data_IF_016495855256
#
_entry.id   IF_016495855256
#
_cell.length_a   1.000
_cell.length_b   1.000
_cell.length_c   1.000
_cell.angle_alpha   90.00
_cell.angle_beta   90.00
_cell.angle_gamma   90.00
#
_symmetry.space_group_name_H-M   'P 1'
#
loop_
_entity.id
_entity.type
_entity.pdbx_description
1 polymer ?
#
# COMPACT_ATOMS: atom_id res chain seq x y z
N UNK A 1 16.04 4.44 10.13
CA UNK A 1 17.41 3.69 10.49
C UNK A 1 18.50 3.05 8.89
N UNK A 2 19.12 3.76 9.22
CA UNK A 2 20.56 3.16 8.10
C UNK A 2 21.07 1.72 8.11
N UNK A 3 21.42 1.11 7.33
CA UNK A 3 22.51 0.04 7.90
C UNK A 3 22.73 -0.44 6.58
N UNK A 4 24.18 -1.29 6.19
CA UNK A 4 24.69 -2.15 5.92
C UNK A 4 24.78 -3.68 5.72
N UNK A 5 26.16 -4.31 5.84
CA UNK A 5 26.13 -5.59 6.16
C UNK A 5 26.31 -5.98 7.19
N UNK A 6 26.53 -6.82 7.66
CA UNK A 6 27.18 -7.26 9.28
C UNK A 6 28.56 -6.60 9.86
N UNK A 7 28.90 -5.92 10.57
CA UNK A 7 27.74 -5.55 11.86
C UNK A 7 26.76 -4.47 11.49
N UNK A 8 26.87 -3.72 10.55
CA UNK A 8 26.60 -2.21 10.79
C UNK A 8 24.93 -2.62 10.83
N UNK A 9 24.50 -3.83 10.23
CA UNK A 9 22.98 -3.78 10.18
C UNK A 9 21.92 -3.93 11.53
N UNK A 10 23.06 -4.25 12.61
CA UNK A 10 22.93 -4.41 13.80
C UNK A 10 23.45 -2.67 14.93
N UNK A 11 22.69 -1.93 14.50
CA UNK A 11 23.45 -0.66 15.05
C UNK A 11 22.13 -0.90 16.08
N UNK A 12 23.07 0.05 17.35
CA UNK A 12 21.70 0.21 18.36
C UNK A 12 20.57 0.90 18.14
N UNK A 13 19.28 1.41 18.72
CA UNK A 13 17.76 1.54 17.60
C UNK A 13 18.26 3.68 18.84
N UNK A 14 17.82 3.99 17.83
CA UNK A 14 17.78 5.22 18.36
C UNK A 14 16.57 5.78 19.19
N UNK A 15 17.08 5.86 20.54
CA UNK A 15 16.15 5.94 21.32
C UNK A 15 15.11 7.98 21.47
N UNK A 16 16.36 8.40 20.79
CA UNK A 16 15.79 9.92 20.57
C UNK A 16 15.00 9.88 19.70
N UNK A 17 13.62 10.59 19.90
CA UNK A 17 12.46 10.71 19.01
C UNK A 17 13.34 11.58 17.56
N UNK A 18 13.62 12.73 18.37
CA UNK A 18 14.39 13.72 16.97
C UNK A 18 14.73 13.19 16.47
N UNK A 19 15.74 12.14 16.25
CA UNK A 19 15.87 11.50 15.15
C UNK A 19 15.15 10.36 14.06
N UNK A 20 13.67 10.21 14.95
CA UNK A 20 12.53 9.30 13.97
C UNK A 20 12.52 9.95 12.58
N UNK A 21 12.22 9.04 11.43
CA UNK A 21 11.30 9.51 10.62
C UNK A 21 9.93 9.10 10.70
N UNK A 22 9.52 10.26 10.92
CA UNK A 22 7.66 10.60 11.21
C UNK A 22 7.26 10.06 10.06
N UNK A 23 7.65 10.28 8.84
CA UNK A 23 6.89 9.73 7.84
C UNK A 23 6.91 8.65 7.68
N UNK A 24 7.77 7.58 8.36
CA UNK A 24 7.87 6.57 7.72
C UNK A 24 6.63 5.89 8.66
N UNK A 25 7.16 6.49 10.26
CA UNK A 25 6.84 5.89 11.32
C UNK A 25 5.16 5.86 11.28
N UNK A 26 4.41 6.80 10.74
CA UNK A 26 3.23 7.00 10.65
C UNK A 26 2.38 6.65 9.34
N UNK A 27 3.24 6.06 8.14
CA UNK A 27 2.84 5.15 7.37
C UNK A 27 2.87 3.88 7.64
N UNK A 28 4.00 3.27 8.66
CA UNK A 28 3.90 2.17 9.29
C UNK A 28 2.63 1.76 10.48
N UNK A 29 2.35 2.91 11.33
CA UNK A 29 1.05 2.86 12.02
C UNK A 29 -0.41 2.83 11.41
N UNK A 30 -0.09 3.61 9.97
CA UNK A 30 -1.46 3.59 9.19
C UNK A 30 -2.06 2.23 8.44
N UNK A 31 -0.49 1.73 7.96
CA UNK A 31 -0.63 0.34 6.98
C UNK A 31 -0.96 -1.08 8.76
N UNK A 32 -0.08 -0.61 9.99
CA UNK A 32 -0.91 -1.66 11.09
C UNK A 32 -2.15 -1.57 11.15
N UNK A 33 -2.54 -0.31 10.99
CA UNK A 33 -4.34 -0.13 11.25
C UNK A 33 -4.92 -0.95 10.40
N UNK A 34 -4.62 -0.15 8.85
CA UNK A 34 -5.45 -1.24 7.81
C UNK A 34 -5.42 -2.81 7.76
N UNK A 35 -4.24 -3.04 7.70
CA UNK A 35 -3.92 -4.49 8.49
C UNK A 35 -4.97 -5.22 9.22
N UNK A 36 -4.96 -4.47 10.41
CA UNK A 36 -5.99 -4.60 11.49
C UNK A 36 -7.60 -4.90 11.31
N UNK A 37 -7.95 -3.24 10.41
CA UNK A 37 -9.32 -3.66 10.08
C UNK A 37 -10.01 -4.34 8.95
N UNK A 38 -8.94 -4.45 8.13
CA UNK A 38 -9.45 -5.44 6.94
C UNK A 38 -8.99 -6.68 6.79
N UNK A 39 -10.30 -7.63 7.05
CA UNK A 39 -9.28 -9.06 7.72
C UNK A 39 -9.64 -9.67 6.02
N UNK A 40 -9.97 -9.14 4.69
CA UNK A 40 -9.13 -9.83 3.17
C UNK A 40 -7.71 -9.12 3.33
N UNK A 41 -6.92 -8.22 3.74
CA UNK A 41 -5.60 -8.31 4.13
C UNK A 41 -5.02 -9.37 5.12
N UNK A 42 -5.38 -10.09 5.58
CA UNK A 42 -4.93 -10.75 6.40
C UNK A 42 -5.32 -12.56 6.01
N UNK A 43 -6.29 -12.64 5.82
CA UNK A 43 -7.16 -13.82 5.40
C UNK A 43 -7.59 -14.10 3.85
N UNK A 44 -8.15 -13.07 3.12
CA UNK A 44 -8.44 -13.36 2.09
C UNK A 44 -7.26 -13.42 1.32
N UNK A 45 -7.64 -14.32 0.29
CA UNK A 45 -7.46 -14.87 -0.88
C UNK A 45 -6.31 -13.55 -1.87
N UNK A 46 -5.47 -14.44 -2.44
CA UNK A 46 -4.89 -13.90 -3.26
C UNK A 46 -4.80 -13.85 -5.00
N UNK A 47 -4.78 -12.47 -5.73
CA UNK A 47 -5.18 -12.41 -7.32
C UNK A 47 -4.15 -11.40 -7.82
N UNK A 48 -3.34 -12.14 -8.54
CA UNK A 48 -2.57 -10.82 -9.49
C UNK A 48 -3.59 -10.37 -10.50
N UNK A 49 -3.48 -9.10 -10.46
CA UNK A 49 -4.41 -8.29 -11.25
C UNK A 49 -4.01 -7.54 -12.43
N UNK A 50 -2.36 -7.18 -12.21
CA UNK A 50 -1.36 -6.51 -12.97
C UNK A 50 -0.25 -6.66 -12.53
N UNK A 51 0.44 -6.48 -13.70
CA UNK A 51 1.75 -6.96 -13.49
C UNK A 51 2.56 -6.14 -14.76
N UNK A 52 2.91 -4.88 -14.83
CA UNK A 52 3.92 -4.48 -15.84
C UNK A 52 4.73 -3.31 -15.20
N UNK A 53 5.97 -3.38 -15.80
CA UNK A 53 6.92 -3.27 -15.92
C UNK A 53 7.37 -2.70 -13.85
N UNK A 54 7.15 -1.45 -13.32
CA UNK A 54 7.39 -1.34 -12.18
C UNK A 54 5.85 -1.11 -11.01
N UNK A 55 4.61 -1.46 -11.64
CA UNK A 55 3.62 -1.62 -11.22
C UNK A 55 2.90 -2.98 -10.89
N UNK A 56 2.38 -3.05 -9.85
CA UNK A 56 2.21 -4.26 -9.46
C UNK A 56 0.81 -4.25 -9.11
N UNK A 57 -0.45 -4.52 -9.46
CA UNK A 57 -1.36 -4.61 -8.34
C UNK A 57 -2.20 -6.26 -7.87
N UNK A 58 -2.73 -6.00 -6.87
CA UNK A 58 -3.12 -7.45 -6.42
C UNK A 58 -4.37 -7.19 -5.80
N UNK A 59 -5.59 -8.52 -5.61
CA UNK A 59 -6.61 -8.30 -5.78
C UNK A 59 -6.98 -9.20 -3.78
N UNK A 60 -6.84 -8.90 -2.73
CA UNK A 60 -7.45 -9.39 -1.43
C UNK A 60 -8.49 -10.09 -1.45
N UNK A 61 -9.59 -10.58 -1.60
CA UNK A 61 -10.99 -11.31 -1.29
C UNK A 61 -10.83 -12.34 -0.19
N UNK A 62 -11.56 -11.93 0.54
CA UNK A 62 -12.45 -12.50 1.73
C UNK A 62 -13.68 -12.48 1.85
N UNK A 63 -14.85 -13.28 1.95
CA UNK A 63 -16.46 -13.30 1.72
C UNK A 63 -16.67 -11.98 0.95
N UNK A 64 -17.45 -10.91 1.27
CA UNK A 64 -17.95 -9.79 0.61
C UNK A 64 -16.89 -8.79 0.34
N UNK A 65 -15.99 -9.10 1.19
CA UNK A 65 -15.30 -7.89 1.37
C UNK A 65 -13.79 -7.86 0.27
N UNK A 66 -13.55 -6.87 -0.64
CA UNK A 66 -13.19 -7.17 -1.53
C UNK A 66 -11.96 -5.53 -1.92
N UNK A 67 -10.45 -6.03 -1.55
CA UNK A 67 -9.61 -4.89 -1.38
C UNK A 67 -8.38 -5.12 -2.92
N UNK A 68 -8.28 -3.94 -3.64
CA UNK A 68 -6.79 -3.77 -4.70
C UNK A 68 -6.21 -3.16 -3.86
N UNK A 69 -4.70 -3.32 -3.77
CA UNK A 69 -3.72 -2.98 -3.30
C UNK A 69 -2.75 -2.46 -4.42
N UNK A 70 -2.55 -1.64 -5.24
CA UNK A 70 -1.80 -1.18 -6.17
C UNK A 70 -0.43 -0.59 -6.09
N UNK A 71 0.37 -0.82 -6.68
CA UNK A 71 1.91 -0.57 -6.27
C UNK A 71 2.65 0.08 -7.18
N UNK A 72 3.32 1.23 -7.05
CA UNK A 72 3.54 1.59 -8.56
C UNK A 72 5.37 2.01 -7.89
N UNK A 73 6.34 1.14 -7.88
CA UNK A 73 7.77 1.38 -7.59
C UNK A 73 8.59 2.21 -8.67
N UNK A 74 7.40 2.62 -10.00
CA UNK A 74 8.36 3.33 -10.78
C UNK A 74 8.43 5.08 -10.98
N UNK A 75 8.53 5.69 -11.69
CA UNK A 75 9.31 7.34 -11.62
C UNK A 75 8.33 8.05 -12.10
N UNK A 76 7.16 7.38 -12.49
CA UNK A 76 6.17 8.24 -13.64
C UNK A 76 4.87 7.73 -13.15
N UNK A 77 3.68 8.25 -12.90
CA UNK A 77 2.35 7.92 -12.48
C UNK A 77 1.80 6.45 -13.64
N UNK A 78 0.83 5.71 -12.96
CA UNK A 78 0.46 4.55 -13.47
C UNK A 78 -0.99 4.19 -13.10
N UNK A 79 -1.32 4.59 -14.75
CA UNK A 79 -2.78 4.49 -14.83
C UNK A 79 -3.63 3.05 -13.80
N UNK A 80 -4.31 3.21 -13.17
CA UNK A 80 -5.43 2.06 -12.29
C UNK A 80 -6.30 1.78 -13.36
N UNK A 81 -5.84 1.01 -14.61
CA UNK A 81 -6.71 0.85 -15.76
C UNK A 81 -7.09 -0.97 -15.04
N UNK A 82 -7.28 -1.13 -14.10
CA UNK A 82 -6.88 -2.86 -13.94
C UNK A 82 -8.59 -3.00 -12.40
N UNK A 83 -9.17 -1.60 -12.34
CA UNK A 83 -10.20 -1.56 -11.17
C UNK A 83 -11.26 -1.78 -12.06
N UNK A 84 -11.84 -2.77 -11.16
CA UNK A 84 -13.55 -3.38 -11.86
C UNK A 84 -14.21 -2.33 -11.94
N UNK A 85 -15.24 -2.25 -12.60
CA UNK A 85 -16.60 -0.98 -12.34
C UNK A 85 -17.25 -0.94 -11.22
N UNK A 86 -17.35 0.06 -10.25
CA UNK A 86 -18.23 0.63 -9.01
C UNK A 86 -17.25 1.92 -8.55
N UNK A 87 -17.66 2.32 -7.44
CA UNK A 87 -17.21 2.80 -6.08
C UNK A 87 -16.19 2.04 -5.58
N UNK A 88 -14.92 2.89 -5.34
CA UNK A 88 -13.31 2.76 -4.53
C UNK A 88 -13.55 3.96 -3.39
N UNK A 89 -13.06 3.40 -2.34
CA UNK A 89 -12.63 4.04 -1.44
C UNK A 89 -11.33 4.06 -1.45
N UNK A 90 -10.37 5.00 -1.63
CA UNK A 90 -8.71 4.74 -0.89
C UNK A 90 -8.44 4.62 0.84
N UNK A 91 -8.48 3.62 1.22
CA UNK A 91 -8.06 3.43 2.49
C UNK A 91 -6.61 3.51 2.65
N UNK A 92 -5.72 4.31 2.00
CA UNK A 92 -4.46 4.83 2.15
C UNK A 92 -4.29 6.31 2.30
N UNK A 93 -5.83 7.10 1.83
CA UNK A 93 -6.03 8.73 1.70
C UNK A 93 -7.38 8.86 2.57
N UNK A 94 -8.03 7.73 2.44
CA UNK A 94 -9.34 8.45 2.79
C UNK A 94 -10.37 9.03 1.66
N UNK A 95 -10.16 8.73 0.32
CA UNK A 95 -10.63 9.73 -0.34
C UNK A 95 -11.24 8.69 -1.54
N UNK A 96 -12.52 9.22 -2.01
CA UNK A 96 -13.31 8.65 -3.26
C UNK A 96 -12.30 8.84 -4.70
N UNK A 97 -12.26 7.60 -5.13
CA UNK A 97 -11.66 7.09 -6.44
C UNK A 97 -12.78 7.88 -7.84
N UNK A 98 -12.25 8.83 -8.89
CA UNK A 98 -12.81 8.39 -10.11
C UNK A 98 -12.85 7.60 -11.12
N UNK A 99 -12.93 7.40 -12.13
CA UNK A 99 -12.42 6.58 -13.29
C UNK A 99 -10.80 6.43 -13.88
N UNK A 100 -10.39 7.68 -13.68
CA UNK A 100 -9.03 8.00 -14.34
C UNK A 100 -8.22 7.91 -13.61
N UNK A 101 -8.53 7.52 -12.43
CA UNK A 101 -7.45 7.16 -10.94
C UNK A 101 -5.88 6.91 -11.31
N UNK A 102 -5.03 7.07 -11.15
CA UNK A 102 -3.91 6.47 -10.99
C UNK A 102 -2.79 6.07 -9.92
N UNK A 103 -1.75 5.43 -9.61
CA UNK A 103 -0.65 4.98 -8.41
C UNK A 103 0.01 6.11 -8.86
N UNK A 104 0.31 7.46 -8.16
CA UNK A 104 1.38 8.40 -8.01
C UNK A 104 2.86 7.31 -7.99
N UNK A 105 4.16 8.30 -8.59
CA UNK A 105 5.47 7.60 -8.42
C UNK A 105 6.04 7.32 -7.31
N UNK A 106 6.51 6.29 -7.22
CA UNK A 106 6.83 5.71 -5.58
C UNK A 106 5.92 5.76 -4.17
N UNK A 107 4.77 5.24 -5.03
CA UNK A 107 3.14 5.56 -4.18
C UNK A 107 2.96 3.77 -4.58
N UNK A 108 1.77 3.58 -3.25
CA UNK A 108 0.90 2.58 -3.46
C UNK A 108 -0.95 3.29 -3.04
N UNK A 109 -1.66 2.67 -3.58
CA UNK A 109 -3.25 2.64 -3.00
C UNK A 109 -3.20 1.50 -2.14
N UNK A 110 -4.34 1.37 -1.49
CA UNK A 110 -5.06 0.27 -0.61
C UNK A 110 -6.49 0.70 -1.05
N UNK A 111 -7.55 0.22 -1.97
CA UNK A 111 -8.68 0.36 -2.38
C UNK A 111 -9.30 -0.78 -1.84
N UNK A 112 -10.64 0.11 -1.35
CA UNK A 112 -12.06 -0.77 -0.81
C UNK A 112 -13.12 -0.41 -1.54
N UNK A 113 -13.75 -1.71 -1.98
CA UNK A 113 -14.91 -1.22 -2.77
C UNK A 113 -16.13 -1.06 -1.54
N UNK A 114 -16.65 0.31 -2.23
CA UNK A 114 -18.21 0.38 -1.27
C UNK A 114 -19.36 -0.79 -1.41
#
# INVERSE_FOLDING_TARGET
MEGREDPDCRRAFPWDEAEWDMDILEAFRHLVYLRRQELALRRGSIEFIAARGRFLAIKRVLRDEEIIVAINAGDRPEPLDVLPKGNWIDLSSGVQLESDAFVPKRRFRVLKRE
#
